data_IF_311185931396
#
_entry.id   IF_311185931396
#
_cell.length_a   1.000
_cell.length_b   1.000
_cell.length_c   1.000
_cell.angle_alpha   90.00
_cell.angle_beta   90.00
_cell.angle_gamma   90.00
#
_symmetry.space_group_name_H-M   'P 1'
#
loop_
_entity.id
_entity.type
_entity.pdbx_description
1 polymer ?
#
# COMPACT_ATOMS: atom_id res chain seq x y z
N UNK A 1 5.21 -12.56 3.32
CA UNK A 1 3.65 -12.62 3.74
C UNK A 1 4.13 -11.72 5.00
N UNK A 2 4.32 -11.96 6.30
CA UNK A 2 5.04 -11.56 7.30
C UNK A 2 5.01 -10.02 7.42
N UNK A 3 5.98 -9.75 6.10
CA UNK A 3 6.82 -8.49 6.16
C UNK A 3 5.87 -7.34 5.70
N UNK A 4 4.66 -7.85 4.62
CA UNK A 4 3.62 -7.22 4.01
C UNK A 4 2.44 -7.22 5.22
N UNK A 5 2.49 -7.68 5.65
CA UNK A 5 1.04 -7.86 7.13
C UNK A 5 1.44 -6.48 7.89
N UNK A 6 2.61 -6.56 8.56
CA UNK A 6 3.33 -5.60 9.65
C UNK A 6 3.02 -4.47 8.73
N UNK A 7 3.59 -4.01 7.67
CA UNK A 7 3.52 -3.00 6.99
C UNK A 7 2.32 -2.07 6.86
N UNK A 8 1.29 -2.99 6.11
CA UNK A 8 0.15 -2.52 6.23
C UNK A 8 -0.78 -2.47 7.62
N UNK A 9 -0.90 -3.11 8.33
CA UNK A 9 -1.44 -2.72 9.65
C UNK A 9 -0.57 -1.70 10.14
N UNK A 10 0.55 -1.45 10.15
CA UNK A 10 0.92 -0.06 11.19
C UNK A 10 0.52 1.77 9.97
N UNK A 11 0.26 1.35 8.75
CA UNK A 11 -0.24 2.26 8.13
C UNK A 11 -1.83 2.31 8.64
N UNK A 12 -2.54 1.47 8.65
CA UNK A 12 -4.06 1.59 8.89
C UNK A 12 -3.98 2.19 10.20
N UNK A 13 -2.84 1.82 11.49
CA UNK A 13 -3.55 2.15 12.59
C UNK A 13 -2.81 3.41 12.43
N UNK A 14 -2.19 3.95 11.97
CA UNK A 14 -1.72 5.47 12.33
C UNK A 14 -2.96 6.22 11.59
N UNK A 15 -3.22 5.89 10.55
CA UNK A 15 -4.16 6.49 9.60
C UNK A 15 -5.94 6.61 10.52
N UNK A 16 -6.29 5.32 11.00
CA UNK A 16 -7.35 4.98 12.12
C UNK A 16 -7.07 5.64 13.57
N UNK A 17 -5.79 5.56 14.43
CA UNK A 17 -5.79 6.41 15.22
C UNK A 17 -5.18 8.00 14.98
N UNK A 18 -5.27 8.00 13.92
CA UNK A 18 -5.13 9.94 13.53
C UNK A 18 -3.44 10.46 14.37
N UNK A 19 -2.41 9.36 13.47
CA UNK A 19 -1.33 9.41 14.32
C UNK A 19 -0.81 10.85 13.98
N UNK A 20 -0.17 11.76 14.72
CA UNK A 20 0.77 12.72 14.09
C UNK A 20 2.05 12.42 13.58
N UNK A 21 3.10 12.90 12.57
CA UNK A 21 3.92 12.49 11.87
C UNK A 21 4.83 13.34 12.81
N UNK A 22 6.36 12.63 13.25
CA UNK A 22 7.08 13.43 14.55
C UNK A 22 7.22 14.95 14.17
N UNK A 23 7.15 15.62 13.02
CA UNK A 23 7.39 17.07 12.81
C UNK A 23 6.40 17.74 11.93
N UNK A 24 4.99 17.29 11.66
CA UNK A 24 4.21 17.57 10.81
C UNK A 24 2.32 17.39 11.20
N UNK A 25 1.99 17.05 10.15
CA UNK A 25 0.70 16.92 9.85
C UNK A 25 0.01 15.60 10.69
N UNK A 26 -1.16 15.18 10.91
CA UNK A 26 -1.56 13.80 10.97
C UNK A 26 -1.59 13.32 9.81
N UNK A 27 -1.08 11.94 9.83
CA UNK A 27 -1.23 10.96 8.62
C UNK A 27 -2.18 10.57 8.25
N UNK A 28 -2.43 11.13 6.37
CA UNK A 28 -3.83 11.26 5.69
C UNK A 28 -3.95 10.04 5.00
N UNK A 29 -4.50 9.78 4.04
CA UNK A 29 -5.04 8.81 2.88
C UNK A 29 -4.21 9.27 1.51
N UNK A 30 -4.39 10.71 1.71
CA UNK A 30 -3.59 10.96 0.77
C UNK A 30 -2.12 11.14 0.72
N UNK A 31 -1.46 11.24 1.74
CA UNK A 31 0.01 11.39 2.12
C UNK A 31 0.53 9.79 1.61
N UNK A 32 0.10 8.92 2.02
CA UNK A 32 0.23 7.62 1.43
C UNK A 32 -0.09 7.38 0.29
N UNK A 33 -0.99 8.14 -0.51
CA UNK A 33 -1.30 7.75 -1.64
C UNK A 33 0.09 8.43 -2.89
N UNK A 34 0.71 9.41 -2.16
CA UNK A 34 1.45 10.48 -2.77
C UNK A 34 2.75 8.96 -2.71
N UNK A 35 3.11 8.72 -1.15
CA UNK A 35 3.96 7.87 -1.66
C UNK A 35 3.95 6.89 -2.01
N UNK A 36 2.70 6.35 -2.71
CA UNK A 36 2.86 5.06 -3.34
C UNK A 36 3.11 5.90 -4.92
N UNK A 37 3.26 6.71 -5.21
CA UNK A 37 3.12 7.04 -6.43
C UNK A 37 4.92 7.46 -6.21
N UNK A 38 5.09 7.99 -5.48
CA UNK A 38 6.90 8.25 -5.53
C UNK A 38 7.55 6.86 -5.98
N UNK A 39 6.79 5.72 -4.69
CA UNK A 39 8.17 4.58 -4.94
C UNK A 39 7.41 3.37 -6.17
N UNK A 40 6.66 3.62 -6.91
CA UNK A 40 6.19 2.74 -7.91
C UNK A 40 6.72 3.94 -9.23
N UNK A 41 6.69 4.71 -9.16
CA UNK A 41 7.83 5.53 -10.12
C UNK A 41 9.46 5.37 -10.22
N UNK A 42 9.72 4.61 -8.29
CA UNK A 42 11.36 4.40 -8.46
C UNK A 42 11.28 3.18 -8.65
N UNK A 43 10.23 2.04 -8.80
CA UNK A 43 10.03 0.94 -9.04
C UNK A 43 10.25 0.71 -10.61
N UNK A 44 9.49 1.33 -11.14
CA UNK A 44 9.17 1.62 -12.85
C UNK A 44 10.66 2.31 -13.29
N UNK A 45 11.41 2.94 -12.68
CA UNK A 45 12.81 3.69 -13.29
C UNK A 45 13.95 2.51 -12.82
N UNK A 46 13.54 1.85 -11.99
CA UNK A 46 14.77 0.66 -12.00
C UNK A 46 14.79 -0.81 -12.47
N UNK A 47 13.44 -1.10 -12.95
CA UNK A 47 13.11 -2.20 -13.54
C UNK A 47 13.21 -1.60 -15.23
N UNK A 48 12.92 -0.88 -15.57
CA UNK A 48 12.41 -0.32 -17.16
C UNK A 48 11.09 -0.05 -17.23
N UNK A 49 10.46 0.71 -18.64
CA UNK A 49 9.27 0.73 -18.88
C UNK A 49 8.54 -0.86 -19.40
N UNK A 50 9.15 -1.30 -20.04
CA UNK A 50 8.55 -2.98 -20.48
C UNK A 50 8.27 -3.40 -18.96
N UNK A 51 9.37 -3.95 -18.76
CA UNK A 51 9.08 -4.76 -17.50
C UNK A 51 7.95 -4.16 -16.62
N UNK A 52 8.12 -3.40 -15.90
CA UNK A 52 6.47 -2.31 -15.09
C UNK A 52 5.84 -2.84 -15.96
N UNK A 53 5.46 -2.53 -17.23
CA UNK A 53 3.96 -2.90 -18.03
C UNK A 53 3.62 -4.28 -17.96
N UNK A 54 4.42 -5.08 -18.11
CA UNK A 54 3.82 -6.91 -17.76
C UNK A 54 3.88 -7.30 -16.04
N UNK A 55 3.98 -5.86 -15.50
CA UNK A 55 3.88 -6.46 -14.09
C UNK A 55 2.82 -6.47 -13.65
N UNK A 56 2.86 -7.00 -11.96
CA UNK A 56 1.28 -6.71 -11.38
C UNK A 56 1.38 -5.55 -10.77
N UNK A 57 2.14 -4.57 -11.13
CA UNK A 57 2.57 -3.48 -9.52
C UNK A 57 0.86 -2.37 -9.78
N UNK A 58 0.19 -2.36 -10.54
CA UNK A 58 -0.99 -2.11 -10.71
C UNK A 58 -2.39 -2.14 -9.67
N UNK A 59 -2.37 -4.25 -10.10
CA UNK A 59 -3.59 -4.48 -9.53
C UNK A 59 -2.68 -4.88 -7.85
N UNK A 60 -1.46 -4.60 -7.68
CA UNK A 60 -1.13 -4.94 -6.04
C UNK A 60 -1.41 -3.65 -5.56
N UNK A 61 -1.17 -2.17 -6.49
CA UNK A 61 -1.72 -1.14 -5.47
C UNK A 61 -2.58 -0.58 -5.16
N UNK A 62 -4.11 -1.58 -6.42
CA UNK A 62 -5.56 -1.81 -5.64
C UNK A 62 -5.51 -2.38 -4.71
N UNK A 63 -5.14 -3.65 -4.67
CA UNK A 63 -4.99 -4.31 -3.58
C UNK A 63 -4.30 -3.68 -2.31
N UNK A 64 -3.63 -2.73 -2.38
CA UNK A 64 -2.61 -2.37 -1.03
C UNK A 64 -3.45 -0.89 -0.92
N UNK A 65 -4.11 -0.32 -1.37
CA UNK A 65 -5.21 0.60 -0.81
C UNK A 65 -6.14 0.08 -0.18
N UNK A 66 -6.93 -0.94 -0.72
CA UNK A 66 -8.23 -1.80 0.05
C UNK A 66 -7.30 -1.98 1.02
N UNK A 67 -6.84 -2.97 1.93
CA UNK A 67 -6.15 -3.34 2.97
C UNK A 67 -5.67 -2.46 3.81
N UNK A 68 -4.77 -1.40 3.62
CA UNK A 68 -3.86 -0.37 4.14
C UNK A 68 -4.44 0.62 4.31
N UNK A 69 -5.26 1.40 3.31
CA UNK A 69 -6.28 2.56 3.30
C UNK A 69 -7.82 2.41 3.61
N UNK A 70 -8.47 1.15 3.92
CA UNK A 70 -9.91 1.22 3.91
C UNK A 70 -9.99 1.52 5.35
N UNK A 71 -11.20 1.52 5.45
CA UNK A 71 -11.76 2.33 6.94
C UNK A 71 -12.09 0.95 7.80
N UNK A 72 -12.26 -0.24 7.16
CA UNK A 72 -11.77 -1.44 8.22
C UNK A 72 -10.99 -2.47 7.60
N UNK A 73 -10.94 -2.80 9.18
CA UNK A 73 -9.26 -3.68 9.17
C UNK A 73 -9.52 -4.99 8.60
N UNK A 74 -8.32 -5.72 7.72
CA UNK A 74 -8.43 -6.56 7.28
C UNK A 74 -7.33 -7.57 8.05
N UNK A 75 -8.25 -8.70 8.15
CA UNK A 75 -7.43 -9.49 9.32
C UNK A 75 -5.98 -10.01 8.63
N UNK A 76 -6.42 -10.91 7.40
CA UNK A 76 -4.91 -11.04 6.51
C UNK A 76 -5.02 -10.58 5.29
N UNK A 77 -4.15 -10.10 4.89
CA UNK A 77 -3.96 -9.36 3.44
C UNK A 77 -4.51 -10.58 2.18
N UNK A 78 -3.86 -12.25 2.44
CA UNK A 78 -3.99 -12.97 1.99
C UNK A 78 -5.34 -13.50 1.40
N UNK A 79 -6.61 -12.91 2.26
CA UNK A 79 -7.60 -13.43 1.96
C UNK A 79 -8.21 -12.70 0.79
N UNK A 80 -8.51 -11.20 0.74
CA UNK A 80 -8.79 -10.21 -0.59
C UNK A 80 -7.55 -10.52 -1.85
N UNK A 81 -6.46 -11.22 -1.32
CA UNK A 81 -5.34 -11.55 -2.63
C UNK A 81 -5.69 -13.07 -2.83
N UNK A 82 -6.19 -13.86 -2.47
CA UNK A 82 -6.29 -14.96 -3.03
C UNK A 82 -7.47 -15.18 -3.66
N UNK A 83 -8.19 -13.89 -3.77
CA UNK A 83 -9.53 -13.96 -4.93
C UNK A 83 -8.75 -13.26 -6.66
N UNK A 84 -7.18 -12.90 -6.34
CA UNK A 84 -6.39 -12.56 -7.62
C UNK A 84 -5.56 -13.18 -7.75
N UNK A 85 -5.31 -14.31 -7.62
CA UNK A 85 -4.89 -15.72 -8.15
C UNK A 85 -5.57 -16.52 -8.65
N UNK A 86 -4.80 -16.76 -10.26
CA UNK A 86 -5.97 -17.46 -10.82
C UNK A 86 -5.70 -19.00 -10.30
#
# INVERSE_FOLDING_TARGET
TATAEIARSQIWQWLHHRVPLNDGPTLTREHVRELEDRELARIRTSMGDEAFSHSKFREARTLFDHIALGDDFVEFLTIPAYERID
#
